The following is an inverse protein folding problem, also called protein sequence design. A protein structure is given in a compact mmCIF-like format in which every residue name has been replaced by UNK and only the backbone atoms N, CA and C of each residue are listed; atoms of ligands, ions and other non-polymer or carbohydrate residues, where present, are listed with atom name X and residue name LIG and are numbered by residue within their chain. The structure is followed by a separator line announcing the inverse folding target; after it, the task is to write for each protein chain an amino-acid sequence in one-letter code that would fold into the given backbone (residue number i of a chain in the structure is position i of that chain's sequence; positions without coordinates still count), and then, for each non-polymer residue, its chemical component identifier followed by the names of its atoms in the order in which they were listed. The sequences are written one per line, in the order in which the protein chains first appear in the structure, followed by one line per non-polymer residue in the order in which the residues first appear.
data_IF_438245099165
#
_entry.id   IF_438245099165
#
_cell.length_a   1.000
_cell.length_b   1.000
_cell.length_c   1.000
_cell.angle_alpha   90.00
_cell.angle_beta   90.00
_cell.angle_gamma   90.00
#
_symmetry.space_group_name_H-M   'P 1'
#
loop_
_entity.id
_entity.type
_entity.pdbx_description
1 polymer ?
#
# COMPACT_ATOMS: atom_id res chain seq x y z
N UNK A 1 -29.02 21.90 5.83
CA UNK A 1 -27.44 21.98 5.90
C UNK A 1 -26.77 22.11 6.75
N UNK A 2 -27.32 22.74 7.91
CA UNK A 2 -26.51 23.17 9.69
C UNK A 2 -25.46 21.66 9.60
N UNK A 3 -26.36 20.55 10.08
CA UNK A 3 -25.71 19.30 10.49
C UNK A 3 -24.50 18.88 9.81
N UNK A 4 -24.64 18.79 8.47
CA UNK A 4 -23.98 18.96 7.47
C UNK A 4 -22.80 19.77 7.69
N UNK A 5 -22.40 20.81 7.71
CA UNK A 5 -21.32 21.69 8.20
C UNK A 5 -20.76 21.77 9.28
N UNK A 6 -21.88 21.51 10.24
CA UNK A 6 -21.20 20.79 11.61
C UNK A 6 -20.27 19.37 11.34
N UNK A 7 -20.74 18.68 10.67
CA UNK A 7 -19.82 17.11 10.41
C UNK A 7 -18.26 17.34 9.87
N UNK A 8 -18.70 18.22 8.64
CA UNK A 8 -17.37 18.65 8.17
C UNK A 8 -16.37 19.24 8.72
N UNK A 9 -16.59 20.33 9.36
CA UNK A 9 -16.20 21.01 10.20
C UNK A 9 -15.44 20.26 11.65
N UNK A 10 -16.41 19.25 11.90
CA UNK A 10 -15.61 18.37 13.03
C UNK A 10 -14.42 17.28 11.93
N UNK A 11 -14.93 16.95 10.95
CA UNK A 11 -14.16 16.42 10.30
C UNK A 11 -12.60 17.10 9.69
N UNK A 12 -12.83 17.69 9.33
CA UNK A 12 -11.66 19.03 8.92
C UNK A 12 -10.48 19.44 10.15
N UNK A 13 -11.13 19.69 11.51
CA UNK A 13 -10.88 20.09 12.71
C UNK A 13 -9.54 18.25 13.19
N UNK A 14 -10.23 17.16 13.25
CA UNK A 14 -9.76 15.94 13.01
C UNK A 14 -9.02 15.65 12.46
N UNK A 15 -8.36 15.77 11.21
CA UNK A 15 -7.75 15.85 10.15
C UNK A 15 -6.62 16.72 10.68
N UNK A 16 -6.98 18.20 10.73
CA UNK A 16 -5.99 19.21 10.64
C UNK A 16 -5.22 18.59 12.18
N UNK A 17 -5.67 18.25 13.43
CA UNK A 17 -5.26 17.31 14.37
C UNK A 17 -4.21 16.62 13.60
N UNK A 18 -4.70 15.65 13.58
CA UNK A 18 -4.08 14.30 12.94
C UNK A 18 -3.01 14.72 12.14
N UNK A 19 -2.88 15.82 10.87
CA UNK A 19 -1.72 16.25 10.43
C UNK A 19 -0.50 16.58 11.07
N UNK A 20 -1.04 17.56 12.28
CA UNK A 20 -0.52 18.08 13.14
C UNK A 20 0.50 17.68 13.98
N UNK A 21 -0.25 16.25 14.72
CA UNK A 21 0.62 15.13 15.31
C UNK A 21 1.46 14.25 14.49
N UNK A 22 1.16 14.10 13.05
CA UNK A 22 2.16 13.44 12.54
C UNK A 22 3.57 14.19 12.28
N UNK A 23 3.46 16.00 11.58
CA UNK A 23 4.37 16.53 11.83
C UNK A 23 5.22 16.80 12.83
N UNK A 24 4.88 16.74 14.18
CA UNK A 24 5.23 16.58 15.40
C UNK A 24 6.54 15.79 15.67
N UNK A 25 5.48 14.75 15.57
CA UNK A 25 6.25 13.01 15.15
C UNK A 25 7.55 12.99 13.88
N UNK A 26 7.86 13.94 12.91
CA UNK A 26 8.54 13.89 12.17
C UNK A 26 9.83 15.14 12.54
N UNK A 27 9.05 15.97 13.39
CA UNK A 27 10.37 16.53 14.37
C UNK A 27 11.03 16.14 15.47
N UNK A 28 10.52 14.72 16.09
CA UNK A 28 11.24 13.80 17.10
C UNK A 28 11.82 13.00 15.74
N UNK A 29 13.43 12.88 16.63
CA UNK A 29 14.34 11.81 15.81
C UNK A 29 13.97 11.01 15.93
N UNK A 30 13.56 10.28 14.17
CA UNK A 30 13.27 9.52 13.94
C UNK A 30 14.84 8.30 13.69
N UNK A 31 14.71 7.25 14.52
CA UNK A 31 16.22 6.02 14.49
C UNK A 31 15.52 5.12 14.36
N UNK A 32 15.65 4.31 13.40
CA UNK A 32 15.68 2.91 12.99
C UNK A 32 15.99 2.22 14.38
N UNK A 33 16.02 1.30 15.59
CA UNK A 33 16.83 0.81 16.08
C UNK A 33 17.85 -0.06 15.26
N UNK A 34 19.45 0.24 15.13
CA UNK A 34 20.56 0.17 14.88
C UNK A 34 20.21 -2.08 15.15
N UNK A 35 20.35 -2.65 13.78
CA UNK A 35 20.49 -3.90 13.96
C UNK A 35 19.62 -4.87 14.46
N UNK A 36 18.16 -4.43 14.65
CA UNK A 36 17.31 -4.92 14.82
C UNK A 36 16.38 -5.45 13.58
N UNK A 37 16.23 -6.35 13.42
CA UNK A 37 15.46 -6.90 12.07
C UNK A 37 14.22 -6.24 11.72
N UNK A 38 14.11 -6.52 10.24
CA UNK A 38 13.07 -5.71 9.51
C UNK A 38 11.57 -6.24 10.17
N UNK A 39 11.73 -7.60 10.87
CA UNK A 39 10.89 -8.46 11.15
C UNK A 39 10.34 -8.48 12.13
N UNK A 40 11.55 -7.83 13.36
CA UNK A 40 10.71 -7.48 14.63
C UNK A 40 10.22 -6.25 14.68
N UNK A 41 10.20 -5.03 14.29
CA UNK A 41 9.78 -4.21 13.42
C UNK A 41 8.70 -3.89 12.97
N UNK A 42 8.03 -5.27 12.50
CA UNK A 42 7.08 -5.34 11.59
C UNK A 42 5.83 -6.11 12.78
N UNK A 43 6.52 -7.11 13.65
CA UNK A 43 5.98 -8.07 14.49
C UNK A 43 6.16 -7.00 15.61
N UNK A 44 5.71 -5.87 15.91
CA UNK A 44 5.48 -5.64 17.43
C UNK A 44 5.30 -6.00 18.74
N UNK A 45 5.24 -6.33 19.63
CA UNK A 45 4.89 -7.60 20.71
C UNK A 45 3.62 -7.62 20.77
N UNK A 46 2.41 -7.72 20.01
CA UNK A 46 1.54 -7.68 19.83
C UNK A 46 0.49 -8.54 19.03
N UNK A 47 0.94 -10.18 19.51
CA UNK A 47 0.03 -11.14 19.01
C UNK A 47 -1.67 -11.15 19.35
N UNK A 48 -1.73 -9.86 18.28
CA UNK A 48 -3.30 -9.66 17.98
C UNK A 48 -3.71 -11.36 18.34
N UNK A 49 -4.50 -11.91 18.86
CA UNK A 49 -5.08 -13.20 19.13
C UNK A 49 -6.50 -13.21 17.82
N UNK A 50 -5.77 -13.55 16.90
CA UNK A 50 -6.96 -13.71 15.78
C UNK A 50 -8.18 -12.94 15.70
N UNK A 51 -8.26 -12.06 16.23
CA UNK A 51 -9.66 -11.09 15.89
C UNK A 51 -9.30 -10.07 14.47
N UNK A 52 -10.19 -10.69 13.64
CA UNK A 52 -10.61 -9.93 12.50
C UNK A 52 -10.14 -7.83 12.33
N UNK A 53 -9.94 -7.59 11.98
CA UNK A 53 -10.31 -6.41 11.87
C UNK A 53 -11.48 -5.36 12.28
N UNK A 54 -11.34 -4.97 13.29
CA UNK A 54 -12.62 -4.26 13.42
C UNK A 54 -12.88 -2.99 13.16
N UNK A 55 -14.06 -2.23 12.76
CA UNK A 55 -14.31 -1.14 11.46
C UNK A 55 -13.73 0.05 12.46
N UNK A 56 -13.13 0.12 14.09
CA UNK A 56 -13.07 1.24 15.07
C UNK A 56 -11.40 1.23 14.71
N UNK A 57 -10.68 -0.05 14.55
CA UNK A 57 -9.53 -0.23 14.35
C UNK A 57 -9.16 0.46 13.32
N UNK A 58 -10.06 -0.14 12.11
CA UNK A 58 -9.62 0.72 10.41
C UNK A 58 -9.60 2.04 10.66
N UNK A 59 -10.60 2.73 11.31
CA UNK A 59 -10.83 4.14 11.49
C UNK A 59 -9.38 4.61 12.18
N UNK A 60 -9.30 3.85 13.04
CA UNK A 60 -8.30 5.01 14.13
C UNK A 60 -6.82 4.76 13.36
N UNK A 61 -6.75 3.59 12.31
CA UNK A 61 -5.36 3.53 12.32
C UNK A 61 -5.10 3.93 10.70
N UNK A 62 -5.93 4.26 10.13
CA UNK A 62 -5.70 4.66 8.34
C UNK A 62 -5.16 5.95 8.55
N UNK A 63 -4.50 6.28 7.48
CA UNK A 63 -3.79 7.22 7.28
C UNK A 63 -4.11 7.55 5.67
N UNK A 64 -4.46 6.79 4.92
CA UNK A 64 -5.12 6.93 3.76
C UNK A 64 -4.74 5.94 2.82
N UNK A 65 -4.44 5.66 1.80
CA UNK A 65 -4.00 4.87 0.49
C UNK A 65 -2.80 4.52 0.03
N UNK A 66 -1.93 3.61 -0.80
CA UNK A 66 -1.21 3.40 -1.49
C UNK A 66 -1.38 3.32 -2.79
N UNK A 67 -1.02 3.77 -3.84
CA UNK A 67 -1.72 3.59 -5.31
C UNK A 67 -0.12 3.19 -6.59
N UNK A 68 -0.39 2.55 -7.04
CA UNK A 68 1.05 2.22 -7.55
C UNK A 68 0.29 1.34 -8.81
N UNK A 69 0.15 2.45 -10.49
CA UNK A 69 -0.56 1.92 -11.49
C UNK A 69 -0.16 0.98 -12.36
N UNK A 70 1.02 0.62 -12.56
CA UNK A 70 1.74 -0.42 -12.96
C UNK A 70 1.25 -1.08 -12.86
N UNK A 71 1.27 -2.02 -11.92
CA UNK A 71 1.08 -2.99 -11.16
C UNK A 71 -0.25 -3.17 -10.59
N UNK A 72 -1.40 -1.93 -10.76
CA UNK A 72 -2.47 -2.07 -10.00
C UNK A 72 -3.01 -2.33 -8.35
N UNK A 73 -1.76 -1.82 -7.68
CA UNK A 73 -2.31 -1.75 -6.44
C UNK A 73 -2.67 -0.12 -5.86
N UNK A 74 -4.07 -0.51 -5.32
CA UNK A 74 -4.46 0.76 -4.35
C UNK A 74 -5.22 0.13 -3.32
N UNK A 75 -4.38 0.15 -2.13
CA UNK A 75 -4.77 -0.35 -0.85
C UNK A 75 -4.12 0.66 0.29
N UNK A 76 -5.12 0.48 1.23
CA UNK A 76 -5.17 1.04 2.44
C UNK A 76 -4.19 1.58 2.90
N UNK A 77 -3.52 2.31 3.58
CA UNK A 77 -2.01 2.64 4.50
C UNK A 77 -2.91 3.00 5.92
N UNK A 78 -2.14 2.21 6.60
CA UNK A 78 -2.13 2.24 8.85
C UNK A 78 -0.87 2.91 8.84
N UNK A 79 -1.14 3.67 9.91
CA UNK A 79 -0.09 3.85 10.74
C UNK A 79 1.00 3.01 11.76
N UNK A 80 0.35 2.07 11.95
CA UNK A 80 0.76 1.02 12.57
C UNK A 80 0.92 -0.37 12.48
N UNK A 81 2.21 -1.09 12.22
CA UNK A 81 2.26 -1.87 11.66
C UNK A 81 1.70 -3.26 12.60
N UNK A 82 0.72 -4.16 12.40
CA UNK A 82 0.47 -5.29 13.04
C UNK A 82 -0.31 -6.41 12.28
N UNK A 83 -0.09 -7.67 12.69
CA UNK A 83 -0.25 -8.20 11.50
C UNK A 83 -2.12 -8.18 11.07
N UNK A 84 -2.58 -7.78 12.25
CA UNK A 84 -4.33 -7.51 11.69
C UNK A 84 -4.70 -6.64 10.75
N UNK A 85 -3.40 -5.59 10.45
CA UNK A 85 -3.52 -4.80 9.78
C UNK A 85 -2.85 -4.81 8.44
N UNK A 86 -1.31 -5.61 8.56
CA UNK A 86 -1.29 -5.79 7.48
C UNK A 86 -1.73 -7.23 6.44
N UNK A 87 -2.70 -8.09 7.29
CA UNK A 87 -3.32 -8.95 6.45
C UNK A 87 -4.57 -7.82 5.36
N UNK A 88 -4.40 -6.45 5.96
CA UNK A 88 -5.81 -6.10 4.97
C UNK A 88 -5.30 -4.44 4.27
N UNK A 89 -3.74 -3.98 4.50
CA UNK A 89 -3.55 -3.16 3.59
C UNK A 89 -1.77 -3.11 4.24
N UNK A 90 -1.42 -2.34 3.82
CA UNK A 90 0.60 -2.07 4.33
C UNK A 90 0.11 -0.66 5.23
N UNK A 91 1.28 -1.00 5.37
CA UNK A 91 1.57 -0.07 6.79
C UNK A 91 2.99 0.65 6.88
N UNK A 92 2.79 1.42 7.90
CA UNK A 92 4.09 2.33 8.04
C UNK A 92 4.68 1.66 8.88
N UNK A 93 6.59 1.61 8.72
CA UNK A 93 7.33 0.86 9.36
C UNK A 93 7.87 1.84 10.38
N UNK A 94 7.49 1.70 12.04
CA UNK A 94 7.57 2.14 12.50
C UNK A 94 8.98 2.68 12.93
N UNK A 95 9.53 3.74 13.24
CA UNK A 95 10.76 4.30 13.46
C UNK A 95 11.04 5.21 11.81
N UNK A 96 10.27 5.10 11.27
CA UNK A 96 10.53 5.79 10.32
C UNK A 96 9.69 7.22 10.10
N UNK A 97 9.95 7.69 8.89
CA UNK A 97 9.16 9.28 8.38
C UNK A 97 7.50 9.31 8.01
N UNK A 98 6.71 9.94 8.87
CA UNK A 98 5.54 10.05 8.54
C UNK A 98 5.15 10.25 6.94
N UNK A 99 4.05 9.51 6.00
CA UNK A 99 3.82 9.68 5.17
C UNK A 99 3.03 11.40 4.59
N UNK A 100 3.79 12.27 5.50
CA UNK A 100 4.01 13.88 4.59
C UNK A 100 4.53 14.52 4.21
N UNK A 101 5.75 13.85 3.89
CA UNK A 101 7.14 14.03 2.76
C UNK A 101 7.43 15.55 3.18
N UNK A 102 8.77 15.99 2.59
CA UNK A 102 9.45 16.99 2.86
C UNK A 102 10.75 16.34 3.03
N UNK A 103 11.84 17.58 3.20
CA UNK A 103 13.42 17.08 2.92
C UNK A 103 13.87 16.95 3.93
N UNK A 104 14.69 15.66 4.08
CA UNK A 104 15.46 14.96 5.49
C UNK A 104 14.28 13.88 5.86
N UNK A 105 13.25 13.55 4.92
CA UNK A 105 11.96 12.57 5.51
C UNK A 105 12.88 11.31 4.46
N UNK A 106 12.53 10.06 5.19
CA UNK A 106 12.36 8.63 4.51
C UNK A 106 11.36 8.08 5.10
N UNK A 107 10.15 8.09 4.31
CA UNK A 107 8.40 6.92 4.65
C UNK A 107 9.58 5.59 4.58
N UNK A 108 9.03 4.65 4.93
CA UNK A 108 8.72 2.94 4.86
C UNK A 108 7.53 2.75 5.06
N UNK A 109 7.46 1.41 3.71
CA UNK A 109 5.83 1.24 3.78
C UNK A 109 6.16 -0.22 3.68
N UNK A 110 5.38 -1.03 4.66
CA UNK A 110 5.95 -2.35 4.89
C UNK A 110 4.38 -3.20 4.28
N UNK A 111 4.24 -3.92 3.18
CA UNK A 111 3.47 -5.20 3.04
C UNK A 111 3.45 -6.26 3.03
N UNK A 112 2.97 -7.42 2.80
CA UNK A 112 2.64 -8.62 2.58
C UNK A 112 3.08 -9.05 0.97
N UNK A 113 3.69 -10.12 0.81
CA UNK A 113 4.06 -10.71 -0.65
C UNK A 113 3.41 -11.75 -0.07
N UNK A 114 2.53 -12.62 -1.69
CA UNK A 114 2.22 -13.67 -1.43
C UNK A 114 0.77 -14.50 -0.47
N UNK A 115 0.27 -13.55 -0.02
CA UNK A 115 -0.95 -14.00 0.98
C UNK A 115 -1.96 -14.45 -0.17
N UNK A 116 -2.75 -15.55 0.50
CA UNK A 116 -3.59 -16.14 -0.47
C UNK A 116 -4.91 -15.95 -0.68
N UNK A 117 -5.31 -14.76 -0.27
CA UNK A 117 -6.36 -13.87 -0.28
C UNK A 117 -6.09 -12.37 -0.93
N UNK A 118 -4.69 -11.96 -1.28
CA UNK A 118 -5.11 -10.46 -1.20
C UNK A 118 -3.66 -10.46 -2.07
N UNK A 119 -3.63 -9.52 -3.32
CA UNK A 119 -2.37 -9.29 -3.69
C UNK A 119 -1.35 -8.33 -3.17
N UNK A 120 -1.58 -6.94 -2.37
CA UNK A 120 -0.72 -6.36 -1.34
C UNK A 120 0.41 -5.67 -2.65
N UNK A 121 1.73 -6.26 -1.81
CA UNK A 121 2.90 -5.47 -2.50
C UNK A 121 3.70 -6.61 -3.22
N UNK A 122 2.78 -7.96 -3.39
CA UNK A 122 3.08 -9.31 -4.22
C UNK A 122 4.04 -9.11 -5.86
N UNK A 123 3.31 -7.86 -6.40
CA UNK A 123 3.54 -7.42 -7.58
C UNK A 123 4.33 -6.18 -7.65
N UNK A 124 5.17 -5.70 -6.54
CA UNK A 124 5.87 -4.54 -6.51
C UNK A 124 7.33 -4.80 -6.67
N UNK A 125 7.83 -6.05 -7.27
CA UNK A 125 8.93 -6.83 -8.20
C UNK A 125 8.84 -6.54 -9.46
N UNK A 126 7.58 -6.10 -10.02
CA UNK A 126 8.07 -5.32 -11.40
C UNK A 126 7.59 -4.43 -11.41
N UNK A 127 8.00 -3.45 -10.68
CA UNK A 127 8.61 -2.08 -10.81
C UNK A 127 10.02 -1.86 -11.09
N UNK A 128 9.82 -1.22 -11.91
CA UNK A 128 11.52 -0.47 -12.45
C UNK A 128 12.05 1.26 -12.02
N UNK A 129 12.85 1.79 -12.39
CA UNK A 129 13.35 2.88 -12.10
C UNK A 129 12.30 4.11 -13.31
N UNK A 130 11.85 4.53 -12.73
CA UNK A 130 11.00 5.57 -13.64
C UNK A 130 9.68 5.69 -13.36
N UNK A 131 9.13 4.36 -12.69
CA UNK A 131 7.87 4.06 -11.86
C UNK A 131 7.34 4.71 -11.03
N UNK A 132 6.01 4.98 -11.07
CA UNK A 132 5.54 5.87 -10.38
C UNK A 132 4.60 5.76 -8.80
N UNK A 133 4.58 5.78 -7.64
CA UNK A 133 3.98 5.38 -6.86
C UNK A 133 3.53 6.94 -6.12
N UNK A 134 2.17 6.57 -5.53
CA UNK A 134 1.25 7.84 -4.94
C UNK A 134 0.91 7.06 -3.73
N UNK A 135 0.97 8.49 -2.81
CA UNK A 135 0.62 8.42 -1.52
C UNK A 135 -0.26 9.35 -1.26
N UNK A 136 -1.67 9.13 -1.18
CA UNK A 136 -2.85 9.80 -0.48
C UNK A 136 -2.91 9.31 0.68
N UNK A 137 -2.00 10.44 1.73
CA UNK A 137 -2.55 10.46 3.17
C UNK A 137 -2.93 11.62 3.52
N UNK A 138 -4.01 11.39 4.69
CA UNK A 138 -4.60 12.71 5.43
C UNK A 138 -4.81 13.98 4.12
N UNK A 139 -5.86 13.83 3.09
CA UNK A 139 -6.35 14.71 2.00
C UNK A 139 -4.73 15.59 1.33
N UNK A 140 -3.96 14.79 1.50
CA UNK A 140 -2.65 15.26 0.70
C UNK A 140 -2.11 14.30 -0.50
N UNK A 141 -1.88 14.42 -1.91
CA UNK A 141 -1.52 13.68 -2.92
C UNK A 141 -0.05 14.00 -2.98
N UNK A 142 0.50 12.62 -2.31
CA UNK A 142 1.98 13.27 -2.66
C UNK A 142 2.64 11.94 -3.81
N UNK A 143 3.40 12.01 -4.80
CA UNK A 143 4.12 11.53 -5.49
C UNK A 143 5.33 11.23 -5.52
N UNK A 144 6.30 9.92 -5.60
CA UNK A 144 6.82 9.34 -5.70
C UNK A 144 8.09 8.86 -6.98
N UNK A 145 8.88 9.04 -7.66
CA UNK A 145 9.68 8.12 -9.02
C UNK A 145 10.66 7.12 -8.10
N UNK A 146 9.97 6.12 -8.87
CA UNK A 146 11.40 4.65 -8.30
C UNK A 146 12.85 5.17 -9.17
N UNK A 147 13.45 4.66 -7.88
CA UNK A 147 15.17 5.81 -8.25
C UNK A 147 15.87 3.89 -7.78
N UNK A 148 15.55 3.33 -7.28
CA UNK A 148 16.64 1.70 -7.02
C UNK A 148 15.42 1.01 -6.36
N UNK A 149 15.86 -0.16 -6.42
CA UNK A 149 14.78 -1.52 -6.82
C UNK A 149 16.69 -2.50 -5.79
N UNK A 150 16.18 -3.13 -4.75
CA UNK A 150 17.09 -3.80 -4.13
C UNK A 150 16.67 -5.14 -3.46
N UNK A 151 17.22 -5.76 -3.45
CA UNK A 151 17.15 -7.11 -2.55
C UNK A 151 18.14 -7.52 -1.34
N UNK A 152 17.92 -7.47 -0.39
CA UNK A 152 18.79 -7.13 1.19
C UNK A 152 18.20 -8.31 1.62
N UNK A 153 19.34 -8.72 2.82
CA UNK A 153 19.15 -8.98 4.47
C UNK A 153 18.12 -8.37 5.12
N UNK A 154 16.87 -9.39 6.13
CA UNK A 154 15.94 -8.62 6.61
C UNK A 154 16.54 -7.83 7.82
N UNK A 155 17.75 -8.16 8.16
CA UNK A 155 18.49 -6.81 9.09
C UNK A 155 19.67 -6.01 8.47
N UNK A 156 19.00 -5.70 7.43
CA UNK A 156 20.31 -4.54 6.84
C UNK A 156 19.28 -3.56 6.65
N UNK A 157 19.29 -2.52 7.47
CA UNK A 157 18.34 -1.12 6.94
C UNK A 157 18.81 -0.07 7.00
N UNK A 158 20.78 -0.30 6.31
CA UNK A 158 21.20 1.16 5.80
C UNK A 158 20.62 1.42 4.34
N UNK A 159 19.48 0.89 3.60
CA UNK A 159 19.16 1.27 2.99
C UNK A 159 17.52 2.61 3.08
N UNK A 160 16.94 2.63 4.40
CA UNK A 160 15.69 2.62 5.09
C UNK A 160 16.27 3.88 5.98
N UNK A 161 17.38 4.89 5.76
CA UNK A 161 17.92 5.95 6.52
C UNK A 161 17.49 7.02 6.09
N UNK A 162 17.26 7.86 6.74
CA UNK A 162 16.91 8.94 6.19
C UNK A 162 17.91 9.92 5.44
N UNK A 163 17.98 10.22 4.51
CA UNK A 163 19.34 10.82 3.86
C UNK A 163 19.10 12.77 3.79
N UNK A 164 19.97 13.20 4.18
CA UNK A 164 19.61 14.79 4.45
C UNK A 164 19.05 15.23 3.07
N UNK A 165 18.47 16.56 3.48
CA UNK A 165 17.75 17.12 2.13
C UNK A 165 16.74 16.49 0.69
N UNK A 166 16.73 15.09 1.35
CA UNK A 166 15.88 14.21 -0.10
C UNK A 166 14.59 13.93 0.98
N UNK A 167 13.46 13.45 0.30
CA UNK A 167 12.05 13.30 0.38
C UNK A 167 12.30 11.90 -0.14
N UNK A 168 12.02 10.78 0.51
CA UNK A 168 12.27 9.85 0.32
C UNK A 168 10.87 8.33 0.60
N UNK A 169 10.70 7.80 -0.10
CA UNK A 169 9.65 7.15 -0.08
C UNK A 169 10.14 5.49 -0.48
N UNK A 170 10.55 4.19 0.66
CA UNK A 170 10.69 2.85 0.80
C UNK A 170 9.71 1.75 0.47
N UNK A 171 9.17 0.93 -0.88
CA UNK A 171 8.09 0.29 -0.14
C UNK A 171 9.36 -1.07 0.28
N UNK A 172 8.77 -1.85 1.06
CA UNK A 172 9.28 -3.13 1.59
C UNK A 172 8.46 -4.01 1.88
N UNK A 173 9.19 -5.45 0.99
CA UNK A 173 8.58 -6.51 1.20
C UNK A 173 8.91 -7.80 1.36
N UNK A 174 8.44 -9.08 1.64
CA UNK A 174 9.36 -10.37 1.91
C UNK A 174 9.35 -10.86 0.65
N UNK A 175 10.75 -11.49 0.01
CA UNK A 175 11.12 -11.93 -0.85
C UNK A 175 12.68 -13.20 -0.67
N UNK A 176 12.42 -14.15 -1.50
CA UNK A 176 11.48 -15.04 -2.24
C UNK A 176 10.30 -15.40 -1.97
N UNK A 177 9.13 -15.39 -2.44
CA UNK A 177 7.87 -15.73 -2.43
C UNK A 177 7.94 -17.08 -1.42
N UNK A 178 7.31 -17.61 -0.61
CA UNK A 178 6.63 -18.27 0.06
C UNK A 178 8.09 -18.94 1.06
N UNK A 179 9.46 -18.33 0.19
CA UNK A 179 11.11 -18.20 1.05
C UNK A 179 11.21 -16.93 2.52
N UNK A 180 10.50 -15.88 2.26
CA UNK A 180 10.84 -14.72 2.84
C UNK A 180 13.00 -14.90 3.23
N UNK A 181 13.28 -15.12 3.05
CA UNK A 181 14.96 -15.12 3.59
C UNK A 181 15.15 -13.56 3.60
N UNK A 182 14.31 -12.62 2.67
CA UNK A 182 15.28 -11.25 1.99
C UNK A 182 13.77 -10.36 2.24
N UNK A 183 14.64 -9.13 1.57
CA UNK A 183 13.40 -8.00 1.71
C UNK A 183 13.96 -7.35 -0.05
N UNK A 184 12.57 -7.02 -0.62
CA UNK A 184 12.87 -6.57 -1.85
C UNK A 184 12.56 -5.26 -1.06
N UNK A 185 13.35 -4.11 -1.79
CA UNK A 185 13.28 -2.56 -1.63
C UNK A 185 13.34 -2.18 -2.69
N UNK A 186 11.97 -1.06 -2.69
CA UNK A 186 11.77 -0.23 -4.16
C UNK A 186 11.92 1.21 -3.07
N UNK A 187 12.56 1.97 -3.57
CA UNK A 187 13.15 3.26 -3.22
C UNK A 187 12.90 4.33 -4.34
N UNK A 188 12.15 5.67 -3.51
CA UNK A 188 11.48 6.33 -4.71
C UNK A 188 11.86 7.55 -4.04
N UNK A 189 12.09 9.18 -4.93
CA UNK A 189 12.11 10.14 -4.55
C UNK A 189 11.51 10.77 -4.60
N UNK A 190 10.99 12.01 -3.89
CA UNK A 190 9.61 12.92 -4.39
C UNK A 190 9.50 13.21 -5.52
N UNK A 191 8.37 13.50 -6.60
CA UNK A 191 8.32 14.08 -7.36
C UNK A 191 7.10 15.71 -7.26
N UNK A 192 6.99 16.36 -8.08
CA UNK A 192 5.33 17.49 -8.13
C UNK A 192 4.62 16.12 -8.60
N UNK A 193 3.44 16.71 -8.12
CA UNK A 193 1.88 16.06 -8.13
C UNK A 193 1.13 17.07 -8.15
N UNK A 194 -0.20 17.11 -9.41
CA UNK A 194 -1.20 17.41 -9.41
C UNK A 194 -2.42 16.48 -9.34
N UNK A 195 -3.37 17.21 -8.49
CA UNK A 195 -4.45 15.87 -8.40
C UNK A 195 -5.17 15.37 -9.47
N UNK A 196 -5.25 15.89 -10.52
CA UNK A 196 -5.99 15.33 -11.91
C UNK A 196 -4.35 14.32 -12.76
N UNK A 197 -3.58 13.86 -11.81
CA UNK A 197 -2.08 12.92 -12.25
C UNK A 197 -2.83 11.57 -11.35
N UNK A 198 -3.38 12.11 -10.11
CA UNK A 198 -3.91 11.31 -9.05
C UNK A 198 -5.15 10.62 -9.66
N UNK A 199 -5.95 11.48 -9.99
CA UNK A 199 -7.19 10.98 -10.59
C UNK A 199 -7.31 9.77 -11.85
N UNK A 200 -6.38 10.78 -12.63
CA UNK A 200 -5.85 9.84 -13.88
C UNK A 200 -5.59 8.27 -13.58
N UNK A 201 -4.80 8.40 -12.41
CA UNK A 201 -4.20 6.88 -12.12
C UNK A 201 -4.61 5.97 -11.82
N UNK A 202 -5.82 6.68 -10.80
CA UNK A 202 -7.07 5.67 -10.23
C UNK A 202 -7.71 4.79 -11.36
N UNK A 203 -7.65 6.58 -11.99
CA UNK A 203 -9.08 5.49 -13.21
C UNK A 203 -8.53 4.66 -14.10
N UNK A 204 -7.51 4.96 -14.39
CA UNK A 204 -6.66 3.70 -15.13
C UNK A 204 -6.63 2.50 -14.00
N UNK A 205 -6.05 2.59 -13.10
CA UNK A 205 -6.46 1.13 -12.18
C UNK A 205 -7.83 0.32 -12.55
N UNK A 206 -8.86 0.86 -12.13
CA UNK A 206 -10.43 0.89 -12.50
C UNK A 206 -10.86 -0.17 -13.80
N UNK A 207 -9.90 0.85 -14.50
CA UNK A 207 -10.01 0.55 -16.37
C UNK A 207 -9.59 -1.11 -16.58
N UNK A 208 -8.42 -1.54 -16.08
CA UNK A 208 -7.33 -2.12 -16.03
C UNK A 208 -8.35 -3.39 -15.25
N UNK A 209 -8.71 -2.93 -13.98
CA UNK A 209 -10.29 -4.35 -13.36
C UNK A 209 -10.96 -4.71 -14.12
N UNK A 210 -11.85 -3.56 -14.13
CA UNK A 210 -12.87 -3.65 -15.56
C UNK A 210 -12.81 -4.46 -16.55
N UNK A 211 -11.66 -3.90 -17.19
CA UNK A 211 -10.99 -5.33 -18.70
C UNK A 211 -10.74 -6.63 -18.18
N UNK A 212 -10.62 -6.70 -17.12
CA UNK A 212 -10.23 -8.14 -17.14
C UNK A 212 -11.02 -9.04 -16.64
N UNK A 213 -12.06 -8.19 -15.93
CA UNK A 213 -13.34 -9.00 -15.49
C UNK A 213 -14.44 -8.81 -17.01
N UNK A 214 -14.37 -8.62 -17.54
CA UNK A 214 -15.07 -8.12 -18.73
C UNK A 214 -14.42 -9.52 -19.60
N UNK A 215 -13.32 -9.54 -19.57
CA UNK A 215 -12.63 -10.57 -20.35
C UNK A 215 -12.81 -12.06 -19.74
N UNK A 216 -12.69 -12.14 -18.42
CA UNK A 216 -13.12 -13.44 -18.09
C UNK A 216 -14.63 -14.16 -17.57
N UNK A 217 -15.48 -12.99 -17.82
CA UNK A 217 -16.52 -12.95 -18.18
C UNK A 217 -17.12 -13.45 -19.64
N UNK A 218 -16.27 -12.50 -20.58
CA UNK A 218 -16.86 -13.83 -21.52
C UNK A 218 -16.27 -14.54 -22.17
N UNK A 219 -15.08 -14.87 -20.91
CA UNK A 219 -14.77 -16.61 -21.22
C UNK A 219 -16.17 -17.52 -20.48
N UNK A 220 -16.30 -16.92 -19.55
CA UNK A 220 -17.46 -18.15 -18.61
C UNK A 220 -18.81 -18.22 -19.94
N UNK A 221 -18.55 -17.43 -20.49
CA UNK A 221 -20.23 -17.51 -21.49
C UNK A 221 -19.83 -17.99 -22.61
N UNK A 222 -18.62 -18.26 -23.03
CA UNK A 222 -18.47 -18.90 -24.24
C UNK A 222 -18.18 -20.39 -23.80
N UNK A 223 -17.93 -20.85 -22.51
CA UNK A 223 -18.03 -21.80 -22.08
C UNK A 223 -19.30 -22.76 -21.59
N UNK A 224 -20.08 -21.99 -21.05
CA UNK A 224 -21.75 -22.18 -20.66
C UNK A 224 -22.18 -22.40 -22.31
N UNK A 225 -22.11 -21.68 -23.47
CA UNK A 225 -22.89 -21.66 -24.73
C UNK A 225 -22.36 -22.86 -25.03
N UNK A 226 -20.53 -23.19 -25.18
CA UNK A 226 -20.20 -24.78 -25.68
C UNK A 226 -20.75 -25.91 -25.13
N UNK A 227 -20.56 -25.55 -23.80
CA UNK A 227 -21.05 -26.55 -22.66
C UNK A 227 -23.03 -27.28 -23.38
N UNK A 228 -23.57 -26.09 -23.09
CA UNK A 228 -25.07 -26.38 -23.15
C UNK A 228 -25.58 -26.75 -25.13
N UNK A 229 -24.64 -26.75 -26.01
CA UNK A 229 -24.12 -27.19 -27.33
C UNK A 229 -24.43 -28.63 -27.35
N UNK A 230 -23.32 -28.96 -26.71
CA UNK A 230 -22.71 -30.15 -26.14
C UNK A 230 -23.66 -31.29 -26.13
N UNK A 231 -24.43 -30.88 -24.89
CA UNK A 231 -25.48 -31.64 -23.96
C UNK A 231 -26.51 -31.63 -24.94
N UNK A 232 -26.95 -30.68 -25.65
CA UNK A 232 -28.43 -30.53 -26.98
C UNK A 232 -28.02 -31.85 -27.69
N UNK A 233 -26.67 -31.70 -28.27
CA UNK A 233 -26.23 -32.14 -29.07
C UNK A 233 -26.58 -34.06 -28.33
N UNK A 234 -26.21 -33.85 -27.36
CA UNK A 234 -26.32 -35.46 -27.15
C UNK A 234 -27.78 -35.95 -26.34
N UNK A 235 -28.94 -34.88 -26.25
CA UNK A 235 -29.87 -34.94 -25.83
C UNK A 235 -30.93 -35.51 -27.71
N UNK A 236 -30.39 -34.91 -28.31
CA UNK A 236 -31.10 -34.84 -29.84
C UNK A 236 -30.42 -36.14 -30.47
N UNK A 237 -29.57 -36.85 -30.34
CA UNK A 237 -29.11 -38.23 -30.66
C UNK A 237 -29.25 -39.61 -29.93
N UNK A 238 -30.42 -39.29 -29.31
CA UNK A 238 -30.73 -40.72 -28.21
C UNK A 238 -32.70 -40.84 -29.55
#
# INVERSE_FOLDING_TARGET
MERFDEELRQKNKVLQKKKQLLEEKNQEQQTLPLGAPIEELITGEQTDGHSGLTKEMFQAHSLGRVVIPKVAIDVPLFDETTETLLQEGVTLLQGTSQPTGGKGRHTVITGHTGLPNKTLFTPINQLTIGDTIYVRALDQDLAYQVEQVKIVLPDDLTDLECVEGQDLLTLVTCTPIQINSHRLLVRAHRIPVTEKQVETSVAHINRKHTRHLLFYGMITVIISLGSAVIIGRQLLNV
#
